data_IF_510052182123
#
_entry.id   IF_510052182123
#
_cell.length_a   1.000
_cell.length_b   1.000
_cell.length_c   1.000
_cell.angle_alpha   90.00
_cell.angle_beta   90.00
_cell.angle_gamma   90.00
#
_symmetry.space_group_name_H-M   'P 1'
#
loop_
_entity.id
_entity.type
_entity.pdbx_description
1 polymer ?
#
# COMPACT_ATOMS: atom_id res chain seq x y z
N UNK A 1 4.12 3.29 -37.64
CA UNK A 1 4.32 4.51 -36.70
C UNK A 1 3.44 4.94 -35.83
N UNK A 2 1.83 4.92 -35.79
CA UNK A 2 1.34 5.68 -34.89
C UNK A 2 0.60 4.57 -34.03
N UNK A 3 0.79 3.83 -33.81
CA UNK A 3 0.63 2.55 -32.42
C UNK A 3 1.31 2.42 -31.80
N UNK A 4 2.78 3.01 -31.91
CA UNK A 4 3.43 2.94 -30.65
C UNK A 4 3.49 3.92 -30.17
N UNK A 5 2.93 5.72 -30.38
CA UNK A 5 2.59 6.86 -29.50
C UNK A 5 1.79 6.45 -28.66
N UNK A 6 0.27 5.97 -28.86
CA UNK A 6 -0.67 5.70 -28.25
C UNK A 6 -0.41 5.05 -26.97
N UNK A 7 0.29 3.79 -26.99
CA UNK A 7 0.55 3.26 -25.34
C UNK A 7 1.16 4.44 -24.37
N UNK A 8 2.68 5.24 -24.45
CA UNK A 8 2.67 6.06 -23.90
C UNK A 8 1.63 7.00 -23.33
N UNK A 9 0.76 7.89 -24.71
CA UNK A 9 -0.12 8.51 -24.15
C UNK A 9 -1.21 8.37 -22.97
N UNK A 10 -1.75 7.00 -23.41
CA UNK A 10 -3.05 5.99 -22.74
C UNK A 10 -2.32 6.21 -20.96
N UNK A 11 -1.39 5.40 -20.98
CA UNK A 11 -0.32 5.52 -19.85
C UNK A 11 -0.53 7.09 -18.93
N UNK A 12 -0.15 7.87 -19.97
CA UNK A 12 -0.22 9.46 -19.13
C UNK A 12 -1.32 9.70 -18.77
N UNK A 13 -1.99 9.71 -19.44
CA UNK A 13 -3.72 10.02 -19.02
C UNK A 13 -4.05 9.19 -17.91
N UNK A 14 -3.80 8.05 -17.87
CA UNK A 14 -3.99 7.05 -16.71
C UNK A 14 -3.61 7.73 -15.22
N UNK A 15 -2.17 7.96 -15.74
CA UNK A 15 -2.14 8.61 -14.33
C UNK A 15 -1.92 9.63 -14.25
N UNK A 16 -2.67 10.47 -14.84
CA UNK A 16 -3.38 11.68 -14.83
C UNK A 16 -4.59 11.85 -14.46
N UNK A 17 -5.25 10.85 -14.37
CA UNK A 17 -6.64 10.30 -13.78
C UNK A 17 -6.80 9.94 -12.13
N UNK A 18 -5.02 8.89 -12.00
CA UNK A 18 -4.60 8.86 -10.26
C UNK A 18 -4.48 9.85 -9.52
N UNK A 19 -4.02 10.95 -10.35
CA UNK A 19 -3.58 11.95 -9.69
C UNK A 19 -4.34 12.82 -9.63
N UNK A 20 -5.55 13.28 -10.37
CA UNK A 20 -6.90 14.03 -10.37
C UNK A 20 -7.63 13.60 -9.29
N UNK A 21 -7.74 12.38 -9.09
CA UNK A 21 -8.45 11.20 -8.13
C UNK A 21 -8.22 11.43 -6.40
N UNK A 22 -6.67 11.47 -6.23
CA UNK A 22 -6.18 12.25 -5.11
C UNK A 22 -6.22 13.12 -4.65
N UNK A 23 -6.12 14.56 -5.67
CA UNK A 23 -6.40 15.80 -5.00
C UNK A 23 -8.16 15.89 -4.88
N UNK A 24 -8.91 15.22 -6.38
CA UNK A 24 -10.30 15.46 -5.65
C UNK A 24 -10.87 15.09 -4.05
N UNK A 25 -10.28 13.33 -3.85
CA UNK A 25 -10.85 12.81 -2.32
C UNK A 25 -10.09 13.89 -1.39
N UNK A 26 -8.57 14.25 -1.52
CA UNK A 26 -7.93 14.78 -0.53
C UNK A 26 -8.80 16.02 -0.40
N UNK A 27 -9.24 16.68 -1.36
CA UNK A 27 -9.99 17.72 -1.06
C UNK A 27 -11.23 17.78 -0.04
N UNK A 28 -12.30 17.24 -0.56
CA UNK A 28 -13.32 17.26 0.06
C UNK A 28 -14.11 15.20 -0.08
N UNK A 29 -13.48 14.61 0.57
CA UNK A 29 -13.37 12.78 0.50
C UNK A 29 -14.01 12.36 -0.38
N UNK A 30 -14.36 11.21 -0.54
CA UNK A 30 -14.59 10.12 -2.07
C UNK A 30 -16.00 10.23 -2.24
N UNK A 31 -16.73 10.76 -1.53
CA UNK A 31 -18.43 10.72 -1.33
C UNK A 31 -18.52 11.74 -2.06
N UNK A 32 -17.92 12.98 -1.81
CA UNK A 32 -18.69 14.13 -2.47
C UNK A 32 -17.35 14.49 -3.92
N UNK A 33 -16.89 13.54 -4.33
CA UNK A 33 -16.00 14.03 -5.48
C UNK A 33 -16.70 13.59 -6.73
N UNK A 34 -16.61 13.74 -7.73
CA UNK A 34 -17.07 13.24 -9.00
C UNK A 34 -16.74 13.27 -10.34
N UNK A 35 -17.23 12.37 -11.27
CA UNK A 35 -15.83 12.01 -12.09
C UNK A 35 -15.94 13.26 -13.03
N UNK A 36 -16.87 14.63 -12.49
CA UNK A 36 -16.10 15.97 -13.17
C UNK A 36 -15.17 16.78 -12.44
N UNK A 37 -15.10 16.47 -11.33
CA UNK A 37 -13.93 16.54 -10.33
C UNK A 37 -12.81 15.91 -10.76
N UNK A 38 -12.58 14.91 -11.10
CA UNK A 38 -11.53 14.16 -11.20
C UNK A 38 -10.75 14.50 -12.82
N UNK A 39 -11.81 14.47 -13.53
CA UNK A 39 -11.42 15.15 -14.56
C UNK A 39 -10.71 16.56 -15.07
N UNK A 40 -11.52 17.34 -14.34
CA UNK A 40 -10.92 18.95 -13.98
C UNK A 40 -9.58 18.79 -13.75
N UNK A 41 -9.19 18.34 -12.26
CA UNK A 41 -8.03 18.03 -11.71
C UNK A 41 -7.11 17.48 -12.45
N UNK A 42 -7.28 16.17 -13.36
CA UNK A 42 -6.52 15.51 -14.55
C UNK A 42 -5.88 16.52 -15.49
N UNK A 43 -6.60 17.18 -16.18
CA UNK A 43 -6.67 17.88 -16.89
C UNK A 43 -6.98 17.22 -18.48
N UNK A 44 -8.19 16.44 -17.98
CA UNK A 44 -8.47 15.21 -19.70
C UNK A 44 -10.38 15.53 -19.80
N UNK A 45 -10.35 14.73 -20.51
CA UNK A 45 -12.09 15.04 -21.11
C UNK A 45 -12.33 13.66 -19.93
N UNK A 46 -14.27 13.59 -19.71
CA UNK A 46 -14.95 12.72 -19.21
C UNK A 46 -15.23 11.23 -20.06
N UNK A 47 -14.72 11.87 -21.90
CA UNK A 47 -14.30 10.54 -22.20
C UNK A 47 -13.17 9.62 -22.26
N UNK A 48 -12.49 10.46 -21.74
CA UNK A 48 -10.83 9.80 -21.74
C UNK A 48 -10.62 8.97 -20.16
N UNK A 49 -11.70 9.31 -19.35
CA UNK A 49 -11.85 8.93 -18.10
C UNK A 49 -12.34 7.67 -18.08
N UNK A 50 -13.59 7.33 -19.12
CA UNK A 50 -14.32 6.23 -19.64
C UNK A 50 -13.45 5.42 -20.34
N UNK A 51 -12.70 5.72 -21.17
CA UNK A 51 -11.51 4.62 -22.05
C UNK A 51 -10.51 4.25 -20.72
N UNK A 52 -10.53 4.53 -19.55
CA UNK A 52 -9.63 4.12 -18.20
C UNK A 52 -10.34 3.15 -17.30
N UNK A 53 -11.75 3.90 -16.76
CA UNK A 53 -11.91 3.42 -15.67
C UNK A 53 -13.64 3.41 -15.85
N UNK A 54 -14.51 2.21 -15.26
CA UNK A 54 -15.63 2.12 -15.44
C UNK A 54 -16.32 3.02 -14.40
N UNK A 55 -15.79 3.32 -13.16
CA UNK A 55 -16.23 3.80 -12.23
C UNK A 55 -15.23 4.48 -11.67
N UNK A 56 -15.47 5.71 -10.99
CA UNK A 56 -15.27 6.26 -9.57
C UNK A 56 -14.71 5.30 -8.99
N UNK A 57 -15.10 4.54 -8.63
CA UNK A 57 -14.87 3.39 -7.78
C UNK A 57 -13.54 2.11 -8.50
N UNK A 58 -13.79 2.15 -9.42
CA UNK A 58 -12.29 1.43 -10.16
C UNK A 58 -10.93 2.59 -10.23
N UNK A 59 -11.63 3.32 -10.24
CA UNK A 59 -10.67 4.76 -10.16
C UNK A 59 -10.02 4.87 -9.10
N UNK A 60 -11.02 4.56 -7.74
CA UNK A 60 -9.75 4.94 -6.59
C UNK A 60 -9.16 3.45 -6.15
N UNK A 61 -9.88 2.54 -6.57
CA UNK A 61 -9.05 1.13 -6.53
C UNK A 61 -7.85 1.03 -6.91
N UNK A 62 -7.76 1.77 -8.54
CA UNK A 62 -6.25 1.86 -8.98
C UNK A 62 -5.18 2.36 -8.37
N UNK A 63 -6.02 4.00 -8.14
CA UNK A 63 -4.93 4.70 -6.89
C UNK A 63 -4.63 4.25 -6.00
N UNK A 64 -5.46 3.22 -5.07
CA UNK A 64 -5.33 2.29 -4.04
C UNK A 64 -3.97 0.95 -4.44
N UNK A 65 -3.97 0.77 -5.42
CA UNK A 65 -3.26 -0.40 -5.96
C UNK A 65 -1.88 0.29 -6.31
N UNK A 66 -1.65 1.06 -7.11
CA UNK A 66 -0.89 2.62 -7.41
C UNK A 66 -0.08 2.58 -6.58
N UNK A 67 -0.47 3.19 -4.93
CA UNK A 67 -0.05 4.13 -3.81
C UNK A 67 0.84 2.10 -3.18
N UNK A 68 -0.30 0.89 -3.43
CA UNK A 68 1.09 -0.31 -2.86
C UNK A 68 1.96 -0.73 -3.17
N UNK A 69 2.00 -0.46 -4.93
CA UNK A 69 2.90 -0.98 -5.50
C UNK A 69 4.10 0.15 -5.62
N UNK A 70 3.84 1.52 -5.40
CA UNK A 70 4.58 2.34 -4.96
C UNK A 70 5.44 1.98 -3.30
N UNK A 71 4.76 1.87 -2.46
CA UNK A 71 5.19 1.47 -0.86
C UNK A 71 6.19 -0.21 -0.84
N UNK A 72 5.93 -1.15 -1.93
CA UNK A 72 6.36 -2.10 -1.86
C UNK A 72 7.91 -1.77 -2.85
N UNK A 73 7.82 -0.86 -3.87
CA UNK A 73 8.93 -0.35 -4.39
C UNK A 73 9.69 -0.02 -3.64
N UNK A 74 9.16 0.84 -2.31
CA UNK A 74 10.53 1.85 -1.65
C UNK A 74 10.88 0.51 -0.66
N UNK A 75 10.20 -0.18 -0.06
CA UNK A 75 10.85 -1.60 0.71
C UNK A 75 11.62 -2.21 0.30
N UNK A 76 11.24 -2.50 -1.44
CA UNK A 76 12.74 -2.84 -1.91
C UNK A 76 14.05 -2.40 -2.15
N UNK A 77 13.62 -0.76 -2.22
CA UNK A 77 14.56 -0.13 -2.55
C UNK A 77 16.04 -0.01 -1.04
N UNK A 78 14.78 -0.24 -0.02
CA UNK A 78 15.82 -0.03 1.14
C UNK A 78 16.50 -1.17 1.77
N UNK A 79 16.42 -2.86 0.82
CA UNK A 79 17.12 -3.62 1.07
C UNK A 79 18.49 -3.16 0.65
N UNK A 80 19.53 -3.84 1.77
CA UNK A 80 21.03 -4.03 1.38
C UNK A 80 20.98 -5.50 1.94
N UNK A 81 21.53 -6.40 0.77
CA UNK A 81 21.87 -7.55 0.57
C UNK A 81 23.32 -7.80 1.68
N UNK A 82 24.09 -7.08 2.27
CA UNK A 82 25.59 -6.71 2.43
C UNK A 82 24.97 -7.16 4.58
N UNK A 83 23.50 -6.83 4.83
CA UNK A 83 23.33 -6.70 6.03
C UNK A 83 22.55 -8.08 6.56
N UNK A 84 22.63 -8.25 8.13
CA UNK A 84 21.70 -9.05 8.40
C UNK A 84 20.22 -8.89 8.55
N UNK A 85 19.45 -9.91 8.35
CA UNK A 85 18.20 -9.60 7.91
C UNK A 85 17.18 -9.06 8.65
N UNK A 86 17.39 -8.67 10.27
CA UNK A 86 16.75 -7.96 11.15
C UNK A 86 17.09 -6.55 10.56
N UNK A 87 18.50 -6.19 10.50
CA UNK A 87 18.65 -4.75 9.91
C UNK A 87 18.12 -4.75 8.50
N UNK A 88 17.95 -5.38 7.66
CA UNK A 88 17.21 -5.48 6.69
C UNK A 88 15.30 -4.49 6.77
N UNK A 89 15.21 -5.78 7.44
CA UNK A 89 13.87 -5.50 8.39
C UNK A 89 13.67 -3.93 9.03
N UNK A 90 14.00 -3.39 9.68
CA UNK A 90 13.81 -1.87 10.03
C UNK A 90 14.51 -1.44 9.36
N UNK A 91 15.33 -0.83 8.53
CA UNK A 91 15.68 -0.22 7.33
C UNK A 91 14.37 -0.35 6.25
N UNK A 92 13.83 -1.64 5.96
CA UNK A 92 12.71 -1.19 5.01
C UNK A 92 11.54 -0.49 5.48
N UNK A 93 11.16 -1.25 7.01
CA UNK A 93 10.08 -0.77 7.77
C UNK A 93 10.25 0.80 7.92
N UNK A 94 11.32 1.58 8.35
CA UNK A 94 11.58 2.96 8.07
C UNK A 94 11.01 3.65 7.11
N UNK A 95 11.51 2.80 5.94
CA UNK A 95 11.65 3.76 4.65
C UNK A 95 9.98 3.70 4.31
N UNK A 96 9.92 2.33 4.41
CA UNK A 96 7.82 2.34 4.13
C UNK A 96 7.20 3.57 5.18
N UNK A 97 7.60 3.59 6.39
CA UNK A 97 6.40 4.23 7.16
C UNK A 97 7.15 5.96 7.14
N UNK A 98 8.06 6.48 6.57
CA UNK A 98 8.26 7.48 6.26
C UNK A 98 8.13 7.94 4.59
N UNK A 99 8.28 7.15 3.92
CA UNK A 99 7.21 7.26 2.40
C UNK A 99 5.80 7.47 2.69
N UNK A 100 4.71 6.60 3.45
CA UNK A 100 3.76 6.65 4.63
C UNK A 100 3.63 8.07 4.76
N UNK A 101 4.43 8.80 5.58
CA UNK A 101 4.39 9.93 6.41
C UNK A 101 4.53 10.95 5.25
N UNK A 102 4.93 10.82 4.26
CA UNK A 102 5.12 11.62 3.43
C UNK A 102 4.23 12.74 2.59
N UNK A 103 3.51 11.82 2.39
CA UNK A 103 1.77 12.02 1.97
C UNK A 103 0.87 12.14 2.71
N UNK A 104 0.55 12.86 4.00
CA UNK A 104 -0.26 12.59 5.18
C UNK A 104 -2.36 12.19 4.42
N UNK A 105 -2.57 13.68 3.40
CA UNK A 105 -3.47 13.42 2.43
C UNK A 105 -3.85 12.48 1.68
N UNK A 106 -2.89 12.06 1.17
CA UNK A 106 -3.58 10.61 0.52
C UNK A 106 -3.12 9.28 1.26
N UNK A 107 -2.39 9.03 2.15
CA UNK A 107 -2.19 7.87 3.15
C UNK A 107 -3.73 8.30 3.93
N UNK A 108 -4.17 9.22 4.28
CA UNK A 108 -5.55 9.29 5.29
C UNK A 108 -6.87 8.72 3.96
N UNK A 109 -6.54 9.43 2.95
CA UNK A 109 -7.89 8.81 1.76
C UNK A 109 -7.36 7.52 1.54
N UNK A 110 -6.20 7.34 1.22
CA UNK A 110 -6.20 5.23 0.59
C UNK A 110 -6.64 4.41 2.46
N UNK A 111 -6.47 4.97 3.02
CA UNK A 111 -6.71 4.34 4.24
C UNK A 111 -8.19 4.18 4.74
N UNK A 112 -8.59 5.32 4.88
CA UNK A 112 -10.45 5.17 5.20
C UNK A 112 -11.18 5.16 3.87
N UNK A 113 -11.05 6.37 2.46
CA UNK A 113 -11.81 5.68 1.67
C UNK A 113 -12.32 4.15 0.85
N UNK A 114 -10.94 3.83 0.88
CA UNK A 114 -10.99 2.48 0.11
C UNK A 114 -12.20 1.91 1.20
N UNK A 115 -12.15 1.51 2.67
CA UNK A 115 -13.41 0.79 3.15
C UNK A 115 -14.18 1.17 3.01
N UNK A 116 -14.62 2.30 2.46
CA UNK A 116 -15.94 2.63 2.16
C UNK A 116 -16.50 2.55 0.72
N UNK A 117 -15.89 1.78 0.17
CA UNK A 117 -16.03 1.16 -1.01
C UNK A 117 -16.71 -0.63 -0.78
N UNK A 118 -16.78 -0.89 0.78
CA UNK A 118 -17.46 -1.96 1.04
C UNK A 118 -16.86 -3.65 0.81
N UNK A 119 -17.20 -4.44 -0.10
CA UNK A 119 -16.46 -5.28 -0.81
C UNK A 119 -15.29 -5.58 -1.73
N UNK A 120 -16.08 -4.53 -2.60
CA UNK A 120 -14.70 -4.19 -3.56
C UNK A 120 -13.74 -3.26 -2.67
N UNK A 121 -13.16 -2.63 -1.75
CA UNK A 121 -12.20 -1.95 -1.70
C UNK A 121 -11.66 -2.82 -0.67
N UNK A 122 -12.22 -3.82 0.51
CA UNK A 122 -11.83 -5.15 1.10
C UNK A 122 -11.09 -6.01 0.22
N UNK A 123 -11.46 -6.11 -1.10
CA UNK A 123 -10.57 -6.90 -1.70
C UNK A 123 -9.50 -6.18 -2.14
N UNK A 124 -9.29 -5.26 -2.60
CA UNK A 124 -8.55 -4.17 -3.38
C UNK A 124 -7.59 -4.06 -1.78
N UNK A 125 -7.82 -3.83 -0.91
CA UNK A 125 -6.89 -3.83 0.27
C UNK A 125 -6.39 -5.26 0.43
N UNK A 126 -7.08 -6.71 0.54
CA UNK A 126 -6.02 -7.93 0.63
C UNK A 126 -5.27 -7.58 -0.11
N UNK A 127 -5.38 -7.30 -1.56
CA UNK A 127 -4.41 -7.93 -2.83
C UNK A 127 -3.11 -7.27 -2.33
N UNK A 128 -3.11 -5.91 -1.66
CA UNK A 128 -2.15 -5.03 -1.45
C UNK A 128 -1.46 -5.62 -0.48
N UNK A 129 -1.98 -5.82 0.76
CA UNK A 129 -1.39 -6.92 1.81
C UNK A 129 -0.94 -7.85 1.79
N UNK A 130 -1.68 -8.96 1.11
CA UNK A 130 -1.03 -10.02 0.42
C UNK A 130 0.30 -9.81 -0.21
N UNK A 131 0.14 -8.71 -1.39
CA UNK A 131 2.00 -8.77 -2.01
C UNK A 131 2.91 -8.35 -0.77
N UNK A 132 2.72 -7.68 0.00
CA UNK A 132 3.32 -6.55 0.96
C UNK A 132 3.87 -8.01 2.02
N UNK A 133 2.30 -9.16 2.13
CA UNK A 133 3.23 -10.29 2.72
C UNK A 133 3.91 -11.23 2.44
N UNK A 134 3.95 -11.59 0.71
CA UNK A 134 4.21 -11.96 -0.12
C UNK A 134 6.08 -11.70 0.14
N UNK A 135 6.35 -10.29 -0.28
CA UNK A 135 7.44 -9.68 -0.08
C UNK A 135 8.20 -9.80 1.48
N UNK A 136 7.90 -9.62 2.25
CA UNK A 136 8.14 -9.97 3.47
C UNK A 136 8.46 -11.41 3.27
N UNK A 137 7.67 -12.99 3.05
CA UNK A 137 8.32 -13.97 3.39
C UNK A 137 9.19 -14.51 1.93
N UNK A 138 9.71 -13.86 1.49
CA UNK A 138 10.38 -13.43 0.30
C UNK A 138 12.09 -13.22 0.87
N UNK A 139 11.73 -12.16 1.58
CA UNK A 139 12.98 -11.10 2.38
C UNK A 139 13.58 -12.22 3.22
N UNK A 140 12.38 -13.00 4.15
CA UNK A 140 13.20 -13.45 5.80
C UNK A 140 13.14 -14.93 5.06
N UNK A 141 12.31 -15.71 4.03
CA UNK A 141 12.80 -17.22 4.46
C UNK A 141 13.89 -17.21 3.13
N UNK A 142 14.42 -16.17 2.68
CA UNK A 142 14.97 -17.17 1.53
C UNK A 142 16.67 -16.94 1.90
N UNK A 143 17.11 -15.89 2.98
CA UNK A 143 18.26 -16.52 3.09
C UNK A 143 18.78 -17.23 3.69
N UNK A 144 17.91 -17.95 4.45
CA UNK A 144 18.01 -19.19 5.79
C UNK A 144 17.77 -20.44 5.49
N UNK A 145 17.04 -20.20 4.08
CA UNK A 145 16.73 -21.72 3.73
C UNK A 145 15.68 -22.46 4.59
N UNK A 146 15.08 -21.78 5.16
CA UNK A 146 13.90 -22.62 6.45
C UNK A 146 12.72 -21.65 6.18
N UNK A 147 12.06 -21.95 6.67
CA UNK A 147 10.29 -21.95 6.72
C UNK A 147 10.65 -20.82 8.20
N UNK A 148 10.69 -20.16 8.39
CA UNK A 148 10.58 -18.83 9.57
C UNK A 148 9.40 -18.09 9.87
N UNK A 149 9.09 -17.87 8.84
CA UNK A 149 7.40 -17.16 8.82
C UNK A 149 6.84 -18.01 8.07
N UNK A 150 5.35 -18.53 8.56
CA UNK A 150 4.12 -18.73 7.57
C UNK A 150 3.76 -17.22 6.88
N UNK A 151 2.34 -17.73 5.79
CA UNK A 151 1.64 -17.05 5.18
C UNK A 151 0.72 -16.35 6.01
N UNK A 152 0.28 -17.02 6.91
CA UNK A 152 -0.88 -16.81 8.35
C UNK A 152 0.05 -15.70 8.91
N UNK A 153 1.41 -15.90 9.39
CA UNK A 153 2.12 -14.86 10.31
C UNK A 153 2.17 -13.40 10.25
N UNK A 154 2.60 -13.78 8.60
CA UNK A 154 3.21 -12.63 7.52
C UNK A 154 1.85 -11.96 7.43
N UNK A 155 0.51 -12.06 6.67
CA UNK A 155 -0.50 -11.78 7.17
C UNK A 155 -0.91 -10.84 8.01
N UNK A 156 -0.86 -11.41 9.97
CA UNK A 156 -0.97 -10.93 11.25
C UNK A 156 -0.25 -9.75 11.05
N UNK A 157 1.37 -9.81 10.64
CA UNK A 157 1.78 -8.91 10.86
C UNK A 157 1.66 -7.61 10.27
N UNK A 158 1.26 -7.65 8.89
CA UNK A 158 0.71 -6.45 7.85
C UNK A 158 -0.42 -6.01 8.73
N UNK A 159 -1.37 -6.77 9.09
CA UNK A 159 -2.41 -6.11 9.95
C UNK A 159 -2.34 -5.61 10.60
N UNK A 160 -1.10 -5.84 11.35
CA UNK A 160 -0.96 -5.41 13.07
C UNK A 160 -0.17 -3.80 12.62
N UNK A 161 0.31 -3.82 11.57
CA UNK A 161 1.33 -2.76 11.36
C UNK A 161 0.36 -1.65 10.69
N UNK A 162 -0.72 -2.50 9.80
CA UNK A 162 -1.87 -1.41 9.25
C UNK A 162 -2.89 -0.78 10.52
N UNK A 163 -2.71 -1.44 11.68
CA UNK A 163 -3.78 -1.18 12.52
C UNK A 163 -3.03 0.40 13.65
N UNK A 164 -1.64 0.35 13.30
CA UNK A 164 -0.72 1.33 14.45
C UNK A 164 -0.70 2.29 13.48
N UNK A 165 -1.28 2.05 11.96
CA UNK A 165 -1.37 3.25 10.97
C UNK A 165 -2.55 3.77 11.38
N UNK A 166 -3.73 2.51 11.06
CA UNK A 166 -5.06 3.66 11.54
C UNK A 166 -4.77 4.55 12.97
N UNK A 167 -4.54 4.25 13.90
CA UNK A 167 -4.57 4.31 14.98
C UNK A 167 -4.04 5.88 15.04
N UNK A 168 -2.72 6.31 14.37
CA UNK A 168 -1.81 7.17 13.77
C UNK A 168 -2.83 8.07 13.40
N UNK A 169 -3.65 7.78 12.07
CA UNK A 169 -4.76 8.61 11.21
C UNK A 169 -5.38 9.01 12.51
N UNK A 170 -6.49 8.17 13.29
CA UNK A 170 -6.99 8.44 14.14
C UNK A 170 -6.43 9.68 15.24
N UNK A 171 -5.60 10.00 15.33
CA UNK A 171 -4.89 10.28 16.16
C UNK A 171 -4.55 11.29 15.39
N UNK A 172 -4.16 11.77 14.44
CA UNK A 172 -3.84 12.73 13.65
C UNK A 172 -2.00 12.69 14.32
N UNK A 173 -1.49 11.76 14.15
CA UNK A 173 -0.40 11.53 14.17
C UNK A 173 0.70 11.10 13.23
N UNK A 174 0.32 11.14 12.06
CA UNK A 174 0.46 10.70 10.72
C UNK A 174 1.91 10.96 10.40
N UNK A 175 2.59 12.32 11.06
CA UNK A 175 4.02 12.41 11.07
C UNK A 175 4.78 11.56 11.92
N UNK A 176 4.65 11.39 12.89
CA UNK A 176 4.95 10.22 13.74
C UNK A 176 5.37 8.71 13.60
N UNK A 177 5.09 8.00 11.93
CA UNK A 177 4.20 6.95 11.50
C UNK A 177 6.11 6.63 11.78
N UNK A 178 7.13 7.41 11.26
CA UNK A 178 8.24 6.47 11.44
C UNK A 178 8.93 5.82 12.82
N UNK A 179 8.33 6.00 13.69
CA UNK A 179 8.51 5.75 15.22
C UNK A 179 7.70 4.43 15.67
N UNK A 180 6.95 3.91 14.62
CA UNK A 180 6.12 2.60 14.62
C UNK A 180 7.20 1.29 13.98
N UNK A 181 8.08 2.03 13.66
CA UNK A 181 9.20 0.74 12.97
C UNK A 181 9.62 0.28 13.66
N UNK A 182 10.10 0.81 15.16
CA UNK A 182 10.73 0.11 16.24
C UNK A 182 9.42 -1.04 16.57
N UNK A 183 8.31 -0.46 17.24
CA UNK A 183 7.22 -1.48 17.55
C UNK A 183 6.76 -2.35 16.12
N UNK A 184 6.90 -2.28 14.84
CA UNK A 184 7.06 -3.16 14.08
C UNK A 184 7.98 -4.21 13.82
N UNK A 185 9.27 -3.79 13.67
CA UNK A 185 10.70 -4.53 14.06
C UNK A 185 10.51 -5.55 14.97
N UNK A 186 9.70 -5.41 16.23
CA UNK A 186 9.91 -6.23 17.40
C UNK A 186 8.95 -6.87 16.93
N UNK A 187 7.86 -6.93 16.85
CA UNK A 187 7.01 -7.98 16.30
C UNK A 187 6.96 -8.45 15.67
N UNK A 188 8.40 -8.67 14.32
CA UNK A 188 8.15 -9.04 13.44
C UNK A 188 9.17 -10.37 13.85
N UNK A 189 9.96 -9.81 14.98
CA UNK A 189 11.18 -10.16 15.19
C UNK A 189 10.33 -11.30 16.65
N UNK A 190 10.03 -11.00 17.07
CA UNK A 190 8.75 -11.82 18.11
C UNK A 190 8.05 -13.14 17.49
N UNK A 191 7.20 -13.16 16.07
CA UNK A 191 7.22 -14.03 15.52
C UNK A 191 7.98 -14.77 14.98
N UNK A 192 9.26 -14.55 14.94
CA UNK A 192 10.58 -15.37 13.80
C UNK A 192 11.22 -15.67 14.53
N UNK A 193 11.33 -15.60 16.11
CA UNK A 193 12.11 -16.29 17.17
C UNK A 193 11.42 -17.25 18.15
N UNK A 194 10.34 -17.61 17.97
CA UNK A 194 9.48 -18.74 18.24
C UNK A 194 9.60 -19.79 17.80
N UNK A 195 10.43 -20.77 17.19
CA UNK A 195 10.69 -21.96 16.85
C UNK A 195 9.55 -22.87 17.60
N UNK A 196 8.55 -22.84 18.26
CA UNK A 196 8.10 -23.70 19.17
C UNK A 196 6.38 -23.85 18.39
N UNK A 197 6.51 -22.91 18.36
CA UNK A 197 4.96 -22.14 18.16
C UNK A 197 4.83 -23.52 16.35
N UNK A 198 5.02 -24.57 16.51
CA UNK A 198 3.70 -25.01 15.44
C UNK A 198 2.34 -24.90 16.05
N UNK A 199 1.62 -24.14 15.14
CA UNK A 199 0.26 -23.62 14.66
C UNK A 199 -0.28 -24.81 14.42
N UNK A 200 -1.02 -25.67 14.88
CA UNK A 200 -1.82 -27.13 15.01
C UNK A 200 -2.47 -26.14 13.37
N UNK A 201 -2.45 -27.06 12.23
CA UNK A 201 -3.53 -26.69 11.50
C UNK A 201 -4.63 -26.94 11.23
N UNK A 202 -5.14 -25.75 11.32
CA UNK A 202 -6.86 -25.38 11.32
C UNK A 202 -7.13 -26.45 10.44
N UNK A 203 -8.07 -27.41 10.77
CA UNK A 203 -8.96 -28.11 9.39
C UNK A 203 -10.34 -26.95 9.04
#
# INVERSE_FOLDING_TARGET
MQQDQAAPEAQAHRQRLLEGMAKSVGMKGYAASTVADIVAQAGVSRRTFYEHFDSRADCLIALYEAAGHGAIAVLRSALDPSRDWQTQVELALKAYLEFLASDPVLLRTLYIEILGLGLAGLAARRRVNQEIADFMLAVINSPLQATLLTPELAMSVVGGVNELILVAIEQDRMAHLPHIAVTAAALIRAVIVSPGAAVPAVV
#
